data_IF_151779922835
#
_entry.id   IF_151779922835
#
_cell.length_a   1.000
_cell.length_b   1.000
_cell.length_c   1.000
_cell.angle_alpha   90.00
_cell.angle_beta   90.00
_cell.angle_gamma   90.00
#
_symmetry.space_group_name_H-M   'P 1'
#
loop_
_entity.id
_entity.type
_entity.pdbx_description
1 polymer ?
#
# COMPACT_ATOMS: atom_id res chain seq x y z
N UNK A 1 -46.37 23.85 -7.99
CA UNK A 1 -47.31 24.66 -8.81
C UNK A 1 -46.50 24.22 -10.64
N UNK A 2 -46.95 24.21 -11.51
CA UNK A 2 -47.18 23.49 -12.98
C UNK A 2 -46.73 25.13 -14.29
N UNK A 3 -45.86 25.34 -14.86
CA UNK A 3 -46.24 24.28 -16.32
C UNK A 3 -44.84 24.26 -17.11
N UNK A 4 -44.49 23.24 -17.61
CA UNK A 4 -45.60 22.37 -18.86
C UNK A 4 -45.06 23.83 -19.93
N UNK A 5 -44.53 22.86 -21.17
CA UNK A 5 -44.52 23.55 -22.42
C UNK A 5 -43.92 22.09 -22.99
N UNK A 6 -45.16 21.78 -24.57
CA UNK A 6 -44.81 21.20 -25.40
C UNK A 6 -44.04 21.54 -26.45
N UNK A 7 -42.93 20.59 -27.53
CA UNK A 7 -43.79 20.38 -28.96
C UNK A 7 -42.31 18.87 -29.54
N UNK A 8 -42.89 18.28 -30.44
CA UNK A 8 -42.54 17.15 -30.89
C UNK A 8 -42.44 18.19 -32.35
N UNK A 9 -42.07 17.50 -33.95
CA UNK A 9 -42.77 16.17 -34.32
C UNK A 9 -41.65 15.05 -34.78
N UNK A 10 -42.61 13.89 -35.86
CA UNK A 10 -41.75 12.79 -36.25
C UNK A 10 -42.07 13.29 -37.38
N UNK A 11 -41.28 12.54 -38.32
CA UNK A 11 -40.91 11.94 -39.20
C UNK A 11 -40.34 10.93 -39.57
N UNK A 12 -41.48 9.82 -40.08
CA UNK A 12 -41.41 8.51 -41.01
C UNK A 12 -41.16 9.10 -42.46
N UNK A 13 -40.36 8.15 -43.36
CA UNK A 13 -40.50 7.73 -44.48
C UNK A 13 -39.94 6.54 -45.30
N UNK A 14 -41.05 5.73 -45.69
CA UNK A 14 -40.44 4.70 -46.12
C UNK A 14 -40.38 5.01 -47.41
N UNK A 15 -39.05 3.74 -48.46
CA UNK A 15 -39.34 4.05 -49.76
C UNK A 15 -38.11 3.12 -50.71
N UNK A 16 -37.78 1.64 -50.74
CA UNK A 16 -37.55 1.15 -52.09
C UNK A 16 -38.00 1.81 -53.60
N UNK A 17 -38.01 0.87 -54.51
CA UNK A 17 -37.05 -0.52 -54.86
C UNK A 17 -36.81 -0.03 -56.44
N UNK A 18 -35.44 -1.46 -56.61
CA UNK A 18 -35.53 -1.50 -57.92
C UNK A 18 -34.66 -1.23 -59.06
N UNK A 19 -33.93 -1.93 -60.07
CA UNK A 19 -33.14 -2.81 -60.09
C UNK A 19 -31.94 -2.81 -61.32
N UNK A 20 -31.09 -4.02 -61.53
CA UNK A 20 -30.67 -4.86 -62.75
C UNK A 20 -29.63 -4.06 -63.23
N UNK A 21 -28.62 -5.19 -62.89
CA UNK A 21 -28.18 -5.55 -64.05
C UNK A 21 -26.41 -5.08 -64.84
N UNK A 22 -25.46 -5.99 -64.23
CA UNK A 22 -24.45 -6.67 -65.46
C UNK A 22 -22.92 -6.52 -64.80
N UNK A 23 -22.71 -8.00 -64.86
CA UNK A 23 -21.49 -9.29 -64.74
C UNK A 23 -20.99 -8.55 -66.28
N UNK A 24 -19.43 -9.11 -66.67
CA UNK A 24 -18.84 -9.45 -65.61
C UNK A 24 -17.19 -8.76 -66.02
N UNK A 25 -16.00 -9.21 -65.51
CA UNK A 25 -15.17 -9.69 -66.29
C UNK A 25 -13.63 -9.86 -64.74
N UNK A 26 -13.21 -11.39 -65.01
CA UNK A 26 -12.20 -11.58 -64.21
C UNK A 26 -11.14 -10.92 -64.24
N UNK A 27 -10.30 -10.48 -62.69
CA UNK A 27 -9.48 -10.03 -62.09
C UNK A 27 -8.62 -11.05 -61.17
N UNK A 28 -7.81 -11.88 -61.79
CA UNK A 28 -7.23 -13.01 -60.64
C UNK A 28 -6.71 -11.90 -59.62
N UNK A 29 -6.98 -12.30 -58.40
CA UNK A 29 -6.60 -11.97 -57.03
C UNK A 29 -5.76 -12.80 -57.00
N UNK A 30 -4.16 -12.35 -56.73
CA UNK A 30 -3.19 -13.29 -56.26
C UNK A 30 -2.76 -13.60 -54.55
N UNK A 31 -3.60 -14.08 -54.11
CA UNK A 31 -3.51 -14.07 -52.60
C UNK A 31 -2.18 -14.11 -51.86
N UNK A 32 -1.40 -13.32 -51.89
CA UNK A 32 -0.29 -12.98 -50.77
C UNK A 32 -0.95 -13.35 -49.32
N UNK A 33 -0.64 -14.57 -49.30
CA UNK A 33 -0.84 -15.35 -47.50
C UNK A 33 0.32 -14.83 -46.53
N UNK A 34 -0.40 -13.53 -45.99
CA UNK A 34 0.31 -13.32 -44.31
C UNK A 34 0.20 -14.20 -43.66
N UNK A 35 1.25 -14.93 -43.66
CA UNK A 35 1.16 -15.47 -42.48
C UNK A 35 1.42 -14.69 -41.05
N UNK A 36 -0.17 -14.94 -40.44
CA UNK A 36 -0.48 -14.72 -39.10
C UNK A 36 0.56 -15.10 -37.52
N UNK A 37 1.03 -14.53 -37.29
CA UNK A 37 1.94 -14.81 -35.79
C UNK A 37 1.10 -15.39 -35.07
N UNK A 38 1.15 -16.30 -34.48
CA UNK A 38 0.34 -16.80 -33.52
C UNK A 38 0.65 -16.31 -32.15
N UNK A 39 0.28 -15.36 -31.23
CA UNK A 39 0.55 -14.61 -30.21
C UNK A 39 0.12 -15.92 -29.58
N UNK A 40 1.02 -16.49 -28.57
CA UNK A 40 0.65 -17.55 -27.25
C UNK A 40 0.51 -16.49 -26.16
N UNK A 41 -1.36 -16.99 -26.31
CA UNK A 41 -1.88 -16.35 -25.25
C UNK A 41 -1.33 -16.93 -24.14
N UNK A 42 -1.13 -15.94 -23.15
CA UNK A 42 -0.54 -16.09 -21.78
C UNK A 42 -1.67 -16.22 -21.00
N UNK A 43 -1.49 -17.52 -20.09
CA UNK A 43 -2.68 -17.96 -19.13
C UNK A 43 -3.56 -16.96 -18.80
N UNK A 44 -4.56 -16.69 -18.84
CA UNK A 44 -5.75 -16.13 -18.33
C UNK A 44 -5.63 -15.88 -17.08
N UNK A 45 -5.13 -15.36 -16.05
CA UNK A 45 -5.09 -14.85 -14.78
C UNK A 45 -6.22 -15.33 -14.04
N UNK A 46 -6.97 -16.03 -13.69
CA UNK A 46 -8.43 -16.83 -12.88
C UNK A 46 -8.70 -15.32 -12.07
N UNK A 47 -9.95 -14.72 -12.05
CA UNK A 47 -10.90 -13.71 -11.44
C UNK A 47 -10.10 -12.99 -9.98
N UNK A 48 -9.24 -12.49 -9.97
CA UNK A 48 -8.19 -12.11 -9.14
C UNK A 48 -9.61 -11.54 -7.93
N UNK A 49 -9.63 -11.47 -6.53
CA UNK A 49 -10.62 -11.34 -5.48
C UNK A 49 -10.03 -9.74 -5.33
N UNK A 50 -11.06 -8.62 -6.11
CA UNK A 50 -10.41 -7.41 -5.06
C UNK A 50 -10.21 -7.21 -4.02
N UNK A 51 -8.75 -6.27 -3.68
CA UNK A 51 -8.33 -5.82 -2.51
C UNK A 51 -9.45 -5.02 -1.44
N UNK A 52 -9.25 -5.41 -0.29
CA UNK A 52 -10.82 -4.96 0.45
C UNK A 52 -10.02 -3.14 1.66
N UNK A 53 -8.69 -3.54 1.57
CA UNK A 53 -7.85 -2.60 2.70
C UNK A 53 -6.74 -3.28 2.61
N UNK A 54 -5.64 -2.17 3.52
CA UNK A 54 -4.63 -2.31 3.99
C UNK A 54 -3.80 -2.29 4.89
N UNK A 55 -3.26 -2.73 6.10
CA UNK A 55 -2.95 -2.53 7.25
C UNK A 55 -1.29 -1.90 7.25
N UNK A 56 -0.99 -1.19 7.28
CA UNK A 56 0.20 -0.58 7.41
C UNK A 56 1.07 -0.71 8.88
N UNK A 57 2.44 -1.36 8.95
CA UNK A 57 3.08 -1.04 9.81
C UNK A 57 3.73 0.18 9.91
N UNK A 58 4.72 0.65 10.99
CA UNK A 58 5.25 2.14 10.82
C UNK A 58 6.86 1.83 10.75
N UNK A 59 7.49 1.54 11.79
CA UNK A 59 8.52 1.68 11.26
C UNK A 59 9.44 0.61 10.07
N UNK A 60 10.01 0.96 9.42
CA UNK A 60 10.45 -0.05 8.24
C UNK A 60 9.73 -0.23 7.02
N UNK A 61 7.90 0.70 7.13
CA UNK A 61 7.04 0.66 6.39
C UNK A 61 6.59 1.56 5.66
N UNK A 62 6.05 2.45 6.94
CA UNK A 62 5.42 4.20 6.61
C UNK A 62 6.42 5.10 6.61
N UNK A 63 7.40 4.42 7.96
CA UNK A 63 8.51 5.45 7.96
C UNK A 63 9.85 4.67 7.77
N UNK A 64 10.75 5.41 7.81
CA UNK A 64 12.51 5.03 8.18
C UNK A 64 12.95 4.83 9.14
N UNK A 65 12.94 3.74 9.44
CA UNK A 65 13.40 3.19 11.08
C UNK A 65 14.82 4.11 11.53
N UNK A 66 14.66 4.74 12.68
CA UNK A 66 15.41 5.84 13.03
C UNK A 66 16.21 6.07 14.37
N UNK A 67 15.16 5.00 15.05
CA UNK A 67 16.21 4.09 16.58
C UNK A 67 16.93 3.59 16.16
N UNK A 68 17.79 4.13 17.09
CA UNK A 68 19.22 2.90 17.23
C UNK A 68 18.46 1.86 18.53
N UNK A 69 17.68 1.10 18.32
CA UNK A 69 17.47 -0.28 19.36
C UNK A 69 18.62 -0.98 19.84
N UNK A 70 19.15 -1.75 19.22
CA UNK A 70 20.83 -2.12 19.69
C UNK A 70 21.77 -0.68 20.76
N UNK A 71 21.67 0.39 20.35
CA UNK A 71 21.94 1.14 21.59
C UNK A 71 21.37 1.05 22.63
N UNK A 72 20.14 1.48 22.46
CA UNK A 72 19.24 1.52 23.47
C UNK A 72 19.19 0.33 24.26
N UNK A 73 19.16 -1.08 23.65
CA UNK A 73 19.21 -1.75 24.62
C UNK A 73 20.30 -2.21 25.44
N UNK A 74 21.51 -2.06 24.87
CA UNK A 74 22.72 -1.74 25.38
C UNK A 74 22.63 -0.92 26.55
N UNK A 75 21.86 0.41 26.52
CA UNK A 75 21.92 1.20 27.60
C UNK A 75 21.46 0.94 28.88
N UNK A 76 19.78 0.69 28.27
CA UNK A 76 18.96 -0.01 29.66
C UNK A 76 20.14 -1.06 29.77
N UNK A 77 19.76 -2.23 29.64
CA UNK A 77 20.93 -3.38 30.05
C UNK A 77 22.16 -3.70 30.62
N UNK A 78 22.89 -2.20 30.48
CA UNK A 78 24.04 -1.88 31.05
C UNK A 78 25.23 -2.76 30.68
N UNK A 79 25.17 -2.69 29.05
CA UNK A 79 26.71 -3.16 28.68
C UNK A 79 26.48 -4.27 27.01
N UNK A 80 27.26 -4.16 26.28
CA UNK A 80 27.00 -5.66 25.51
C UNK A 80 27.16 -7.27 25.62
N UNK A 81 27.64 -6.94 27.15
CA UNK A 81 28.11 -8.71 28.01
C UNK A 81 26.02 -8.97 28.12
N UNK A 82 24.82 -8.14 29.14
CA UNK A 82 23.94 -8.31 29.20
C UNK A 82 22.93 -8.02 27.99
N UNK A 83 23.42 -7.12 27.13
CA UNK A 83 22.80 -7.12 25.94
C UNK A 83 22.79 -8.63 24.72
N UNK A 84 23.89 -8.98 24.76
CA UNK A 84 24.32 -10.49 24.20
C UNK A 84 23.12 -11.55 25.34
N UNK A 85 23.27 -11.61 26.28
CA UNK A 85 23.01 -12.56 27.19
C UNK A 85 21.39 -12.77 26.98
N UNK A 86 20.78 -11.38 26.96
CA UNK A 86 19.13 -11.06 26.76
C UNK A 86 18.67 -11.81 25.57
N UNK A 87 19.46 -11.41 24.47
CA UNK A 87 19.07 -11.45 22.95
C UNK A 87 19.37 -13.36 22.87
N UNK A 88 20.43 -14.13 23.32
CA UNK A 88 20.62 -15.32 23.68
C UNK A 88 19.33 -15.75 23.84
N UNK A 89 19.04 -15.76 25.27
CA UNK A 89 17.86 -16.04 25.62
C UNK A 89 16.53 -15.92 25.03
N UNK A 90 16.21 -14.48 24.16
CA UNK A 90 15.09 -14.39 23.64
C UNK A 90 15.03 -14.99 22.02
N UNK A 91 15.96 -16.08 21.90
CA UNK A 91 15.78 -16.79 20.54
C UNK A 91 16.35 -15.51 19.32
N UNK A 92 17.13 -15.06 19.78
CA UNK A 92 18.04 -14.22 18.84
C UNK A 92 16.93 -12.28 18.77
N UNK A 93 15.72 -12.00 19.55
CA UNK A 93 15.51 -10.69 19.51
C UNK A 93 15.60 -10.56 21.65
N UNK A 94 15.73 -9.23 21.49
CA UNK A 94 14.97 -8.47 22.54
C UNK A 94 13.96 -7.91 23.02
N UNK A 95 12.77 -8.50 23.89
CA UNK A 95 11.66 -7.45 24.01
C UNK A 95 12.34 -7.03 25.44
N UNK A 96 12.55 -5.43 25.45
CA UNK A 96 13.15 -4.64 26.13
C UNK A 96 11.98 -4.81 27.44
N UNK A 97 11.39 -4.44 27.12
CA UNK A 97 9.91 -3.93 27.99
C UNK A 97 9.44 -5.31 29.13
N UNK A 98 9.02 -6.45 28.54
CA UNK A 98 10.04 -7.40 29.34
C UNK A 98 10.54 -7.64 30.01
N UNK A 99 12.12 -7.57 29.26
CA UNK A 99 12.98 -7.54 29.96
C UNK A 99 13.17 -7.08 31.79
N UNK A 100 12.56 -5.61 31.22
CA UNK A 100 12.66 -4.78 32.50
C UNK A 100 11.17 -5.09 33.44
N UNK A 101 10.15 -5.73 33.19
CA UNK A 101 8.78 -5.54 33.96
C UNK A 101 8.95 -6.40 35.12
N UNK A 102 9.60 -7.00 35.88
CA UNK A 102 9.64 -7.02 37.05
C UNK A 102 11.42 -6.41 38.27
N UNK A 103 11.74 -5.52 37.38
CA UNK A 103 12.61 -4.91 37.81
C UNK A 103 12.26 -3.72 39.49
N UNK A 104 13.58 -4.07 40.01
CA UNK A 104 13.64 -2.80 41.10
C UNK A 104 12.89 -1.47 40.74
N UNK A 105 11.66 -0.29 41.06
CA UNK A 105 11.22 0.25 40.58
C UNK A 105 12.29 1.43 40.14
N UNK A 106 12.94 2.01 41.04
CA UNK A 106 14.27 2.62 40.53
C UNK A 106 15.21 2.23 39.16
N UNK A 107 15.39 1.45 38.98
CA UNK A 107 15.87 0.51 37.83
C UNK A 107 14.96 0.90 36.81
N UNK A 108 13.38 0.43 36.94
CA UNK A 108 12.80 0.75 35.91
C UNK A 108 12.19 1.50 35.60
N UNK A 109 12.64 2.61 36.22
CA UNK A 109 12.16 4.39 36.26
C UNK A 109 13.59 4.72 35.17
N UNK A 110 14.37 4.16 35.58
CA UNK A 110 15.88 4.45 34.93
C UNK A 110 15.59 4.12 33.43
N UNK A 111 15.42 2.75 33.14
CA UNK A 111 15.10 2.04 31.92
C UNK A 111 13.94 3.07 31.33
N UNK A 112 12.74 2.86 31.78
CA UNK A 112 11.77 3.86 31.05
C UNK A 112 12.68 5.20 30.80
N UNK A 113 13.28 6.19 31.70
CA UNK A 113 13.70 6.97 30.87
C UNK A 113 14.91 7.26 29.96
N UNK A 114 15.55 6.32 30.06
CA UNK A 114 16.46 5.76 28.78
C UNK A 114 15.75 6.12 27.04
N UNK A 115 15.11 4.88 27.30
CA UNK A 115 13.81 4.67 26.41
C UNK A 115 13.10 5.66 25.67
N UNK A 116 11.97 6.47 26.61
CA UNK A 116 11.76 7.91 26.19
C UNK A 116 12.73 9.08 25.89
N UNK A 117 13.91 8.88 25.63
CA UNK A 117 15.37 9.80 25.48
C UNK A 117 15.33 9.19 23.89
N UNK A 118 15.64 8.26 23.98
CA UNK A 118 15.68 7.30 22.07
C UNK A 118 14.55 7.64 21.31
N UNK A 119 13.50 7.06 22.44
CA UNK A 119 12.30 7.65 21.64
C UNK A 119 11.62 8.57 21.05
N UNK A 120 12.14 10.19 21.98
CA UNK A 120 12.19 11.68 21.32
C UNK A 120 13.20 11.76 20.31
N UNK A 121 14.72 11.25 20.16
CA UNK A 121 15.60 11.66 19.54
C UNK A 121 14.87 10.63 17.92
N UNK A 122 14.60 9.71 17.76
CA UNK A 122 13.69 9.03 17.34
C UNK A 122 12.60 9.86 16.34
N UNK A 123 11.81 10.85 16.89
CA UNK A 123 10.64 11.59 16.39
C UNK A 123 11.37 12.64 15.64
N UNK A 124 12.31 12.87 16.17
CA UNK A 124 13.22 14.74 15.91
C UNK A 124 13.81 14.22 14.59
N UNK A 125 14.39 13.08 14.55
CA UNK A 125 14.54 12.32 12.99
C UNK A 125 13.56 11.60 12.34
N UNK A 126 12.64 11.77 12.76
CA UNK A 126 11.64 10.99 11.76
C UNK A 126 11.28 11.08 10.01
N UNK A 127 11.40 9.81 9.16
CA UNK A 127 11.28 10.04 7.95
C UNK A 127 10.15 9.43 7.31
N UNK A 128 9.59 9.52 6.40
CA UNK A 128 8.57 9.39 5.78
C UNK A 128 9.31 8.56 4.71
N UNK A 129 8.69 7.55 4.47
CA UNK A 129 9.22 6.04 3.67
C UNK A 129 9.11 6.75 2.36
N UNK A 130 10.51 6.60 1.16
CA UNK A 130 10.02 7.28 -0.01
C UNK A 130 9.14 6.15 -0.81
N UNK A 131 7.93 6.97 -1.21
CA UNK A 131 6.94 6.21 -1.96
C UNK A 131 5.61 6.26 -0.94
N UNK A 132 5.83 6.43 0.12
CA UNK A 132 4.59 5.96 1.16
C UNK A 132 3.32 6.69 0.78
N UNK A 133 3.62 8.29 1.01
CA UNK A 133 2.87 9.04 0.29
C UNK A 133 2.02 8.79 -1.10
N UNK A 134 2.47 8.25 -2.04
CA UNK A 134 2.21 8.01 -3.40
C UNK A 134 1.21 7.01 -3.16
N UNK A 135 1.69 5.86 -2.26
CA UNK A 135 0.65 4.79 -2.32
C UNK A 135 -0.50 4.96 -0.49
N UNK A 136 -0.69 5.94 -0.37
CA UNK A 136 -1.37 6.54 0.54
C UNK A 136 -2.11 6.96 -0.50
N UNK A 137 -1.83 7.91 -1.28
CA UNK A 137 -3.05 8.72 -2.26
C UNK A 137 -3.53 8.11 -3.37
N UNK A 138 -2.55 6.56 -3.58
CA UNK A 138 -3.06 5.80 -4.93
C UNK A 138 -4.45 4.87 -3.81
N UNK A 139 -4.23 4.53 -2.94
CA UNK A 139 -4.98 4.29 -2.11
C UNK A 139 -6.57 4.87 -1.71
N UNK A 140 -6.44 6.06 -1.73
CA UNK A 140 -7.44 6.92 -1.33
C UNK A 140 -8.34 7.25 -2.59
N UNK A 141 -7.73 7.37 -3.84
CA UNK A 141 -7.89 7.68 -4.91
C UNK A 141 -9.02 6.41 -5.32
N UNK A 142 -8.64 5.19 -4.78
CA UNK A 142 -9.16 3.54 -5.08
C UNK A 142 -10.35 3.76 -4.14
N UNK A 143 -10.44 4.44 -2.99
CA UNK A 143 -11.14 3.93 -2.15
C UNK A 143 -10.92 2.83 -1.44
N UNK A 144 -9.87 2.35 -1.16
CA UNK A 144 -9.07 1.00 -0.44
C UNK A 144 -8.89 1.94 0.88
N UNK A 145 -9.70 0.94 1.75
CA UNK A 145 -9.39 1.15 3.31
C UNK A 145 -7.76 1.29 4.31
N UNK A 146 -7.52 2.02 4.25
CA UNK A 146 -5.89 1.63 5.27
C UNK A 146 -6.43 1.78 6.70
N UNK A 147 -5.80 1.51 7.24
CA UNK A 147 -5.32 1.25 8.88
C UNK A 147 -4.06 1.00 9.54
N UNK A 148 -3.52 1.56 10.24
CA UNK A 148 -2.34 2.03 11.03
C UNK A 148 -2.28 1.16 12.07
N UNK A 149 -1.30 0.37 12.06
CA UNK A 149 -0.80 -1.04 13.24
C UNK A 149 0.59 -0.35 13.82
N UNK A 150 0.60 0.42 15.04
CA UNK A 150 1.49 0.96 15.84
C UNK A 150 1.74 0.31 17.05
N UNK A 151 3.39 -0.13 17.86
CA UNK A 151 3.56 -0.64 18.85
C UNK A 151 3.74 0.72 19.97
N UNK A 152 2.88 2.09 19.32
CA UNK A 152 3.24 2.97 20.14
C UNK A 152 2.30 4.37 19.91
N UNK A 153 1.71 4.99 21.18
CA UNK A 153 0.96 6.04 20.89
C UNK A 153 1.30 6.87 20.02
N UNK A 154 2.36 7.95 20.16
CA UNK A 154 2.78 9.23 19.75
C UNK A 154 3.06 9.12 18.53
N UNK A 155 3.33 8.23 17.80
CA UNK A 155 3.29 8.42 16.41
C UNK A 155 2.14 8.37 15.40
N UNK A 156 0.98 7.95 15.99
CA UNK A 156 0.04 8.27 15.29
C UNK A 156 -0.50 9.47 15.31
N UNK A 157 0.12 10.53 15.82
CA UNK A 157 -0.37 12.17 15.65
C UNK A 157 0.20 13.01 14.43
N UNK A 158 1.37 12.02 14.45
CA UNK A 158 2.08 13.04 13.30
C UNK A 158 2.12 12.36 12.31
N UNK A 159 1.23 11.22 11.45
CA UNK A 159 1.13 10.99 10.72
C UNK A 159 -0.51 11.16 10.31
N UNK A 160 -1.00 11.57 11.22
CA UNK A 160 -2.65 12.07 10.91
C UNK A 160 -2.95 13.48 9.76
N UNK A 161 -1.47 13.77 9.74
CA UNK A 161 -0.95 15.09 8.10
C UNK A 161 -0.84 14.45 7.25
N UNK A 162 -0.74 13.14 6.96
CA UNK A 162 -0.19 12.87 5.54
C UNK A 162 -1.76 12.51 4.87
#
# INVERSE_FOLDING_TARGET
MLPRLLNGPHRLLLGGPHASGAAPLHRRRVLAGRRAMSASASPASGPRRPLRGVVFDMDGTLTVPVIDFPAMYREVLGGDAAYAAARGSGGGSVDILHCIEDWAPDKQRHAYEVIARFEREGLDRLQIMPGASELCGFLDAKQIRSVLAASTSWKMELLSSL
#
